data_IF_611782303347
#
_entry.id   IF_611782303347
#
_cell.length_a   1.000
_cell.length_b   1.000
_cell.length_c   1.000
_cell.angle_alpha   90.00
_cell.angle_beta   90.00
_cell.angle_gamma   90.00
#
_symmetry.space_group_name_H-M   'P 1'
#
loop_
_entity.id
_entity.type
_entity.pdbx_description
1 polymer ?
#
# COMPACT_ATOMS: atom_id res chain seq x y z
N UNK A 1 -7.72 21.64 24.94
CA UNK A 1 -7.69 23.00 25.74
C UNK A 1 -9.45 22.70 25.39
N UNK A 2 -10.15 22.49 26.61
CA UNK A 2 -11.51 22.60 26.80
C UNK A 2 -11.55 24.29 27.05
N UNK A 3 -12.52 24.65 26.12
CA UNK A 3 -13.37 25.97 26.08
C UNK A 3 -13.87 26.12 27.08
N UNK A 4 -13.98 26.71 28.06
CA UNK A 4 -14.63 27.49 29.17
C UNK A 4 -15.61 28.43 28.78
N UNK A 5 -16.59 27.71 28.05
CA UNK A 5 -18.15 28.03 28.12
C UNK A 5 -18.91 28.96 29.74
N UNK A 6 -18.32 30.08 29.70
CA UNK A 6 -19.08 30.62 31.24
C UNK A 6 -20.25 30.18 31.41
N UNK A 7 -20.17 29.46 32.52
CA UNK A 7 -21.55 28.74 33.05
C UNK A 7 -22.26 30.35 34.11
N UNK A 8 -23.54 29.98 33.54
CA UNK A 8 -24.77 31.06 34.31
C UNK A 8 -24.99 31.04 35.75
N UNK A 9 -25.47 31.99 36.41
CA UNK A 9 -26.10 31.92 37.97
C UNK A 9 -27.42 31.05 37.56
N UNK A 10 -27.94 30.01 38.00
CA UNK A 10 -29.11 29.20 38.15
C UNK A 10 -30.05 30.15 39.20
N UNK A 11 -29.88 30.62 40.08
CA UNK A 11 -30.62 31.45 40.80
C UNK A 11 -31.19 32.99 40.01
N UNK A 12 -30.12 33.54 39.43
CA UNK A 12 -30.31 34.87 38.96
C UNK A 12 -31.26 34.39 37.63
N UNK A 13 -30.97 33.02 36.80
CA UNK A 13 -31.24 32.83 35.81
C UNK A 13 -33.19 32.59 35.79
N UNK A 14 -33.47 31.91 36.69
CA UNK A 14 -34.93 31.68 37.07
C UNK A 14 -35.35 32.88 37.50
N UNK A 15 -34.83 34.21 38.02
CA UNK A 15 -35.48 35.26 38.11
C UNK A 15 -35.22 36.35 36.96
N UNK A 16 -35.05 35.60 35.36
CA UNK A 16 -34.58 36.03 34.57
C UNK A 16 -33.26 37.30 34.10
N UNK A 17 -32.33 37.50 35.17
CA UNK A 17 -31.40 37.84 35.02
C UNK A 17 -30.08 37.05 34.49
N UNK A 18 -29.32 37.30 33.82
CA UNK A 18 -28.60 36.94 33.12
C UNK A 18 -26.96 37.44 33.91
N UNK A 19 -26.36 36.30 34.49
CA UNK A 19 -24.91 36.60 35.44
C UNK A 19 -24.56 35.34 35.41
N UNK A 20 -22.85 36.03 35.21
CA UNK A 20 -22.21 34.82 35.01
C UNK A 20 -21.97 33.54 36.36
N UNK A 21 -21.81 33.13 36.89
CA UNK A 21 -21.05 32.35 37.87
C UNK A 21 -20.00 32.46 38.32
N UNK A 22 -19.42 32.52 39.49
CA UNK A 22 -18.46 32.67 39.94
C UNK A 22 -17.83 31.44 40.61
N UNK A 23 -18.56 30.68 41.09
CA UNK A 23 -18.48 29.32 41.78
C UNK A 23 -19.70 28.51 41.84
N UNK A 24 -19.34 27.28 41.86
CA UNK A 24 -20.29 25.75 41.18
C UNK A 24 -21.00 25.19 42.71
N UNK A 25 -22.20 25.12 42.97
CA UNK A 25 -22.47 24.17 44.20
C UNK A 25 -22.28 22.67 43.64
N UNK A 26 -22.01 21.80 43.98
CA UNK A 26 -22.11 20.35 43.56
C UNK A 26 -23.31 19.18 44.18
N UNK A 27 -23.82 19.83 45.38
CA UNK A 27 -25.08 19.44 45.56
C UNK A 27 -26.19 19.78 45.34
N UNK A 28 -26.17 20.73 44.48
CA UNK A 28 -27.46 21.68 43.99
C UNK A 28 -27.33 21.69 42.43
N UNK A 29 -26.56 20.62 42.02
CA UNK A 29 -25.90 21.20 40.52
C UNK A 29 -26.04 22.56 39.49
N UNK A 30 -25.57 23.16 40.20
CA UNK A 30 -25.96 24.85 39.70
C UNK A 30 -25.03 26.01 40.19
N UNK A 31 -24.78 26.92 39.21
CA UNK A 31 -24.18 27.93 38.92
C UNK A 31 -24.26 29.00 40.14
N UNK A 32 -23.41 29.94 40.46
CA UNK A 32 -23.69 30.88 41.58
C UNK A 32 -22.53 31.94 41.18
N UNK A 33 -23.65 32.90 40.82
CA UNK A 33 -22.91 34.57 41.25
C UNK A 33 -21.94 34.94 43.26
N UNK A 34 -21.69 35.74 42.76
CA UNK A 34 -20.91 36.37 43.67
C UNK A 34 -22.24 36.47 44.83
N UNK A 35 -22.72 37.36 44.65
CA UNK A 35 -24.15 37.55 45.61
C UNK A 35 -25.37 36.35 45.77
N UNK A 36 -25.37 35.59 44.97
CA UNK A 36 -26.34 33.67 45.06
C UNK A 36 -25.54 33.31 46.39
N UNK A 37 -23.96 32.98 46.08
CA UNK A 37 -23.02 32.34 46.53
C UNK A 37 -23.30 32.12 48.21
N UNK A 38 -23.17 34.03 48.39
CA UNK A 38 -22.92 34.63 49.82
C UNK A 38 -24.73 34.02 50.67
N UNK A 39 -25.71 34.68 50.09
CA UNK A 39 -27.16 34.10 50.19
C UNK A 39 -26.62 32.17 50.23
N UNK A 40 -26.59 31.96 49.42
CA UNK A 40 -26.24 30.46 49.73
C UNK A 40 -25.40 29.59 50.66
N UNK A 41 -24.52 30.03 51.02
CA UNK A 41 -23.27 29.69 52.58
C UNK A 41 -24.59 30.53 53.58
N UNK A 42 -24.99 31.05 53.93
CA UNK A 42 -25.79 31.85 55.21
C UNK A 42 -27.04 30.94 55.48
N UNK A 43 -27.62 30.22 54.08
CA UNK A 43 -28.88 29.29 53.98
C UNK A 43 -28.76 27.94 54.77
N UNK A 44 -29.42 28.19 56.15
CA UNK A 44 -29.38 26.65 57.25
C UNK A 44 -29.22 25.62 56.28
N UNK A 45 -29.87 25.09 55.39
CA UNK A 45 -30.49 23.66 54.12
C UNK A 45 -29.08 23.71 53.85
N UNK A 46 -28.03 24.81 53.43
CA UNK A 46 -27.00 24.97 52.34
C UNK A 46 -25.69 25.01 52.76
N UNK A 47 -25.90 24.74 54.25
CA UNK A 47 -24.03 25.51 54.77
C UNK A 47 -23.41 24.08 54.74
N UNK A 48 -23.76 22.69 54.30
CA UNK A 48 -23.00 21.55 54.29
C UNK A 48 -22.93 21.82 52.80
N UNK A 49 -23.12 22.17 51.86
CA UNK A 49 -22.87 22.22 49.98
C UNK A 49 -21.31 22.00 49.83
N UNK A 50 -21.35 21.47 48.98
CA UNK A 50 -19.90 21.32 48.41
C UNK A 50 -19.78 22.75 47.53
N UNK A 51 -18.91 23.63 47.78
CA UNK A 51 -18.96 24.60 46.30
C UNK A 51 -17.99 24.95 46.09
N UNK A 52 -17.16 24.34 44.59
CA UNK A 52 -16.19 24.85 43.95
C UNK A 52 -16.20 26.22 43.28
N UNK A 53 -15.07 26.33 43.11
CA UNK A 53 -14.70 28.11 41.74
C UNK A 53 -15.29 27.40 40.66
N UNK A 54 -15.94 27.78 40.10
CA UNK A 54 -16.52 27.09 38.40
C UNK A 54 -15.48 27.02 37.66
N UNK A 55 -14.00 27.79 37.33
CA UNK A 55 -12.82 27.22 36.79
C UNK A 55 -12.31 25.98 37.87
N UNK A 56 -12.76 25.38 38.93
CA UNK A 56 -12.17 23.88 39.10
C UNK A 56 -13.81 22.91 38.48
N UNK A 57 -14.86 23.47 37.79
CA UNK A 57 -15.62 22.97 37.83
C UNK A 57 -15.35 21.93 36.42
N UNK A 58 -15.52 20.76 36.38
CA UNK A 58 -15.05 19.96 34.91
C UNK A 58 -16.52 19.26 34.91
N UNK A 59 -16.91 19.62 33.42
CA UNK A 59 -18.59 19.13 32.88
C UNK A 59 -17.87 17.53 32.91
N UNK A 60 -18.46 16.40 33.99
CA UNK A 60 -18.23 15.20 33.43
C UNK A 60 -19.29 14.76 33.82
N UNK A 61 -19.71 14.17 32.47
CA UNK A 61 -21.38 13.48 32.21
C UNK A 61 -21.49 12.50 33.81
N UNK A 62 -20.14 12.03 33.81
CA UNK A 62 -20.36 10.95 35.14
C UNK A 62 -20.00 11.72 36.21
N UNK A 63 -19.97 12.96 37.15
CA UNK A 63 -19.70 13.27 38.09
C UNK A 63 -21.40 13.98 38.25
N UNK A 64 -21.89 14.05 36.76
CA UNK A 64 -23.72 14.76 37.15
C UNK A 64 -24.46 13.95 37.05
N UNK A 65 -24.01 12.63 36.98
CA UNK A 65 -25.37 11.50 36.66
C UNK A 65 -24.99 10.77 38.57
N UNK A 66 -23.83 11.14 39.05
CA UNK A 66 -22.87 10.73 40.71
C UNK A 66 -23.77 11.85 41.50
N UNK A 67 -23.79 12.86 40.93
CA UNK A 67 -24.30 14.04 42.17
C UNK A 67 -25.98 13.68 42.91
N UNK A 68 -26.71 13.02 41.74
CA UNK A 68 -27.92 13.17 42.08
C UNK A 68 -27.73 11.70 43.30
N UNK A 69 -27.64 12.33 44.31
CA UNK A 69 -28.22 11.91 45.58
C UNK A 69 -29.60 11.35 46.13
N UNK A 70 -30.61 11.53 45.11
CA UNK A 70 -32.15 11.12 45.55
C UNK A 70 -32.48 9.87 44.74
N UNK A 71 -32.97 8.74 45.49
CA UNK A 71 -33.58 7.38 44.54
C UNK A 71 -34.42 7.78 43.40
N UNK A 72 -34.35 7.42 42.82
CA UNK A 72 -35.30 7.62 41.50
C UNK A 72 -36.66 7.04 41.87
N UNK A 73 -36.67 6.45 42.84
CA UNK A 73 -38.06 5.58 43.17
C UNK A 73 -39.23 6.08 44.05
N UNK A 74 -38.31 6.69 44.81
CA UNK A 74 -38.85 7.08 46.51
C UNK A 74 -38.46 8.85 46.69
N UNK A 75 -37.80 9.33 46.06
CA UNK A 75 -37.73 10.51 46.58
C UNK A 75 -36.65 10.91 47.52
N UNK A 76 -36.23 9.96 48.34
CA UNK A 76 -34.93 10.17 49.55
C UNK A 76 -33.62 9.51 49.27
N UNK A 77 -32.89 9.85 50.06
CA UNK A 77 -31.40 9.75 49.98
C UNK A 77 -31.27 8.52 49.52
N UNK A 78 -30.12 8.61 48.88
CA UNK A 78 -29.42 6.95 48.57
C UNK A 78 -28.44 7.14 49.75
N UNK A 79 -28.21 5.90 50.62
CA UNK A 79 -28.00 5.90 51.66
C UNK A 79 -26.57 4.53 51.83
N UNK A 80 -27.22 4.00 51.38
CA UNK A 80 -26.78 2.18 51.03
C UNK A 80 -26.06 1.73 49.68
N UNK A 81 -25.07 1.26 49.56
CA UNK A 81 -24.83 0.25 48.25
C UNK A 81 -24.77 -1.43 48.44
N UNK A 82 -25.58 -1.80 47.85
CA UNK A 82 -25.46 -3.36 47.70
C UNK A 82 -24.30 -4.01 47.00
N UNK A 83 -23.43 -4.42 47.53
CA UNK A 83 -22.29 -5.14 46.89
C UNK A 83 -22.78 -6.32 45.86
N UNK A 84 -24.10 -7.08 46.35
CA UNK A 84 -24.31 -8.03 45.15
C UNK A 84 -25.06 -7.71 44.28
N UNK A 85 -25.46 -6.30 44.37
CA UNK A 85 -25.80 -6.10 43.19
C UNK A 85 -25.13 -4.70 42.39
N UNK A 86 -24.59 -4.68 43.16
CA UNK A 86 -23.70 -2.91 42.44
C UNK A 86 -24.16 -1.85 41.91
N UNK A 87 -25.42 -1.82 43.24
CA UNK A 87 -26.26 -0.13 42.76
C UNK A 87 -26.41 0.21 44.18
N UNK A 88 -26.66 1.69 44.43
CA UNK A 88 -27.14 2.67 45.48
C UNK A 88 -28.48 1.96 45.55
N UNK A 89 -28.61 2.37 47.23
CA UNK A 89 -30.02 2.24 47.37
C UNK A 89 -30.43 3.43 48.85
N UNK A 90 -31.65 3.65 48.61
CA UNK A 90 -32.37 4.18 49.81
C UNK A 90 -32.67 3.59 50.55
N UNK A 91 -33.55 3.94 52.09
CA UNK A 91 -34.26 3.07 53.24
C UNK A 91 -35.04 2.17 53.00
N UNK A 92 -35.98 2.95 51.94
CA UNK A 92 -37.29 2.39 51.23
C UNK A 92 -36.77 0.81 50.46
N UNK A 93 -35.85 1.40 49.48
CA UNK A 93 -35.16 0.11 48.65
C UNK A 93 -34.56 -0.93 49.65
N UNK A 94 -34.53 -0.41 51.01
CA UNK A 94 -33.61 -2.01 51.74
C UNK A 94 -34.83 -3.21 51.83
N UNK A 95 -35.63 -2.55 52.22
CA UNK A 95 -37.01 -3.41 52.73
C UNK A 95 -37.72 -4.64 51.85
N UNK A 96 -37.95 -3.31 50.36
CA UNK A 96 -38.06 -3.71 49.30
C UNK A 96 -37.90 -5.15 48.09
N UNK A 97 -36.42 -4.22 47.98
CA UNK A 97 -35.43 -4.71 47.05
C UNK A 97 -34.47 -5.63 47.79
N UNK A 98 -33.84 -5.34 48.46
CA UNK A 98 -32.65 -5.57 49.24
C UNK A 98 -33.13 -6.20 50.43
N UNK A 99 -33.82 -7.24 50.80
CA UNK A 99 -34.45 -7.84 51.97
C UNK A 99 -33.46 -8.88 52.09
N UNK A 100 -33.12 -9.73 50.84
CA UNK A 100 -32.32 -10.64 50.76
C UNK A 100 -30.85 -10.64 50.48
N UNK A 101 -30.44 -9.15 50.56
CA UNK A 101 -29.12 -9.18 50.20
C UNK A 101 -27.93 -9.16 51.43
N UNK A 102 -27.27 -9.87 51.44
CA UNK A 102 -25.86 -10.19 52.68
C UNK A 102 -24.89 -8.96 52.66
N UNK A 103 -24.70 -7.94 51.33
CA UNK A 103 -23.54 -7.46 51.42
C UNK A 103 -24.10 -5.60 51.08
N UNK A 104 -24.89 -5.27 51.56
CA UNK A 104 -25.85 -4.25 51.94
C UNK A 104 -25.08 -3.71 52.84
N UNK A 105 -24.24 -2.48 52.48
CA UNK A 105 -23.48 -1.34 53.20
C UNK A 105 -24.16 0.39 52.97
N UNK A 106 -23.59 0.93 54.65
CA UNK A 106 -23.82 2.81 54.81
C UNK A 106 -22.59 2.85 53.18
N UNK A 107 -23.25 3.78 52.27
CA UNK A 107 -22.28 3.94 51.63
C UNK A 107 -21.14 5.15 52.17
N UNK A 108 -21.62 5.63 53.13
CA UNK A 108 -20.52 6.56 54.15
C UNK A 108 -18.91 5.39 54.75
N UNK A 109 -19.71 4.21 55.00
CA UNK A 109 -18.56 3.18 55.18
C UNK A 109 -17.90 3.17 54.33
N UNK A 110 -18.08 2.77 52.65
CA UNK A 110 -17.58 2.15 51.90
C UNK A 110 -16.74 3.17 51.39
N UNK A 111 -17.32 4.78 51.45
CA UNK A 111 -16.51 5.36 50.58
C UNK A 111 -15.44 6.21 51.25
N UNK A 112 -15.00 5.85 52.77
CA UNK A 112 -14.26 6.09 53.66
C UNK A 112 -12.70 5.82 53.21
N UNK A 113 -11.92 6.92 52.48
CA UNK A 113 -10.50 6.17 51.85
C UNK A 113 -10.91 6.29 51.20
N UNK A 114 -11.84 6.23 49.95
CA UNK A 114 -11.80 6.01 48.60
C UNK A 114 -11.01 7.15 47.83
N UNK A 115 -10.91 8.24 48.19
CA UNK A 115 -9.93 8.53 47.08
C UNK A 115 -8.30 8.29 47.64
N UNK A 116 -8.13 7.22 48.50
CA UNK A 116 -6.55 6.68 48.57
C UNK A 116 -6.73 5.55 48.73
N UNK A 117 -7.54 5.00 47.93
CA UNK A 117 -8.18 3.14 47.59
C UNK A 117 -6.73 2.49 46.69
N UNK A 118 -6.58 1.25 46.50
CA UNK A 118 -5.96 0.45 46.24
C UNK A 118 -6.47 0.43 44.65
N UNK A 119 -7.67 0.25 44.72
CA UNK A 119 -8.63 0.42 43.61
C UNK A 119 -8.25 1.84 42.55
N UNK A 120 -8.68 2.64 43.06
CA UNK A 120 -8.89 4.07 42.10
C UNK A 120 -7.28 4.23 41.66
N UNK A 121 -5.98 3.90 43.00
CA UNK A 121 -5.06 3.90 42.22
C UNK A 121 -4.32 3.04 41.14
N UNK A 122 -4.93 1.87 41.17
CA UNK A 122 -5.01 0.80 40.25
C UNK A 122 -5.41 1.29 39.06
N UNK A 123 -6.59 1.97 38.77
CA UNK A 123 -7.55 2.68 37.83
C UNK A 123 -6.75 3.52 37.36
N UNK A 124 -6.36 4.50 38.08
CA UNK A 124 -5.13 5.72 37.58
C UNK A 124 -3.68 5.27 36.84
N UNK A 125 -3.19 3.94 37.62
CA UNK A 125 -2.44 3.47 37.31
C UNK A 125 -2.57 3.34 35.59
N UNK A 126 -3.27 1.87 35.74
CA UNK A 126 -4.05 1.52 34.44
C UNK A 126 -4.45 2.34 33.35
N UNK A 127 -4.75 3.46 33.45
CA UNK A 127 -5.53 4.80 32.48
C UNK A 127 -4.11 5.22 32.17
N UNK A 128 -2.64 5.61 33.05
CA UNK A 128 -1.60 6.41 32.45
C UNK A 128 -0.48 4.92 31.68
N UNK A 129 -0.98 3.72 31.89
CA UNK A 129 -0.23 2.53 31.54
C UNK A 129 -1.06 2.64 29.93
N UNK A 130 -2.26 2.91 29.31
CA UNK A 130 -2.96 2.56 28.48
C UNK A 130 -2.50 4.22 27.65
N UNK A 131 -2.28 5.19 28.28
CA UNK A 131 -2.03 6.07 27.40
C UNK A 131 -0.78 6.02 26.96
N UNK A 132 0.06 5.78 27.92
CA UNK A 132 1.80 5.57 26.85
C UNK A 132 1.63 4.32 25.94
N UNK A 133 0.93 3.71 26.10
CA UNK A 133 0.93 2.02 25.49
C UNK A 133 0.44 3.51 23.57
N UNK A 134 -1.16 3.77 23.86
CA UNK A 134 -1.34 4.53 22.66
C UNK A 134 -0.40 5.56 22.25
N UNK A 135 0.34 6.19 22.68
CA UNK A 135 1.18 7.15 22.51
C UNK A 135 2.51 6.31 21.76
N UNK A 136 3.08 5.25 22.26
CA UNK A 136 3.93 4.24 21.62
C UNK A 136 3.30 3.94 19.96
N UNK A 137 2.05 3.69 20.00
CA UNK A 137 1.47 3.18 18.87
C UNK A 137 1.47 3.92 17.81
N UNK A 138 1.24 5.39 18.26
CA UNK A 138 1.00 6.58 17.11
C UNK A 138 2.09 6.95 16.56
N UNK A 139 3.51 7.05 17.88
CA UNK A 139 4.67 7.32 17.19
C UNK A 139 4.93 5.97 16.25
N UNK A 140 4.95 4.77 16.55
CA UNK A 140 5.23 3.82 15.33
C UNK A 140 4.15 3.86 14.39
N UNK A 141 3.05 4.23 14.02
CA UNK A 141 2.49 4.43 12.79
C UNK A 141 2.94 5.03 12.13
N UNK A 142 3.18 6.63 13.02
CA UNK A 142 3.69 7.96 11.74
C UNK A 142 5.20 7.59 11.75
N UNK A 143 5.78 6.78 12.21
CA UNK A 143 7.72 6.29 11.47
C UNK A 143 6.81 5.48 10.24
N UNK A 144 6.00 4.74 10.25
CA UNK A 144 5.52 3.74 9.29
C UNK A 144 5.30 4.68 8.40
N UNK A 145 4.63 5.72 8.15
CA UNK A 145 3.91 6.53 6.99
C UNK A 145 5.26 7.22 6.51
N UNK A 146 5.64 7.55 7.48
CA UNK A 146 7.50 8.12 6.64
C UNK A 146 8.75 7.45 6.12
N UNK A 147 8.38 6.11 6.97
CA UNK A 147 9.44 4.63 5.81
C UNK A 147 8.66 4.78 4.35
N UNK A 148 7.31 4.79 4.60
CA UNK A 148 6.24 4.58 2.86
C UNK A 148 6.71 5.27 2.28
N UNK A 149 6.47 6.63 2.12
CA UNK A 149 7.28 8.07 1.98
C UNK A 149 7.98 7.48 0.93
N UNK A 150 9.21 7.53 1.77
CA UNK A 150 10.64 7.29 1.61
C UNK A 150 11.14 5.87 0.88
N UNK A 151 10.19 4.74 0.80
CA UNK A 151 10.58 3.78 -0.11
C UNK A 151 9.68 4.31 -1.90
N UNK A 152 8.45 4.79 -1.52
CA UNK A 152 7.93 5.11 -2.95
C UNK A 152 8.63 6.19 -3.56
N UNK A 153 9.76 7.72 -2.57
CA UNK A 153 10.33 8.34 -3.45
C UNK A 153 11.49 7.40 -4.19
N UNK A 154 11.90 6.31 -3.55
CA UNK A 154 13.13 5.33 -3.99
C UNK A 154 12.81 4.40 -5.31
N UNK A 155 11.31 3.89 -5.04
CA UNK A 155 11.06 3.01 -5.92
C UNK A 155 10.69 3.95 -7.52
N UNK A 156 9.90 5.22 -6.84
CA UNK A 156 9.51 6.10 -8.34
C UNK A 156 10.89 6.48 -9.21
N UNK A 157 12.24 6.74 -8.35
CA UNK A 157 13.06 7.01 -9.15
C UNK A 157 13.99 5.58 -9.82
N UNK A 158 14.26 4.52 -9.23
CA UNK A 158 14.45 3.26 -9.65
C UNK A 158 13.69 3.47 -11.32
N UNK A 159 12.37 3.45 -11.11
CA UNK A 159 11.74 3.17 -12.42
C UNK A 159 11.72 3.84 -13.47
N UNK A 160 11.89 5.63 -13.02
CA UNK A 160 12.60 6.51 -14.27
C UNK A 160 13.99 5.88 -14.62
N UNK A 161 15.15 5.50 -13.31
CA UNK A 161 16.12 5.22 -13.83
C UNK A 161 16.42 4.46 -15.11
N UNK A 162 15.27 2.91 -14.69
CA UNK A 162 15.24 1.86 -15.65
C UNK A 162 15.00 1.89 -17.03
N UNK A 163 13.81 3.24 -17.06
CA UNK A 163 13.42 4.02 -18.51
C UNK A 163 14.14 4.59 -19.07
N UNK A 164 14.97 5.18 -18.64
CA UNK A 164 16.40 6.05 -19.20
C UNK A 164 17.17 4.86 -19.55
N UNK A 165 17.45 3.55 -18.90
CA UNK A 165 18.41 2.79 -19.07
C UNK A 165 17.74 2.17 -20.50
N UNK A 166 16.65 1.38 -20.57
CA UNK A 166 16.13 0.95 -21.82
C UNK A 166 16.13 2.02 -22.67
N UNK A 167 15.47 3.15 -22.76
CA UNK A 167 15.60 3.91 -23.91
C UNK A 167 16.89 4.59 -24.36
N UNK A 168 18.22 4.44 -23.62
CA UNK A 168 19.79 4.49 -24.00
C UNK A 168 19.88 2.95 -24.78
N UNK A 169 19.56 2.43 -24.31
CA UNK A 169 20.04 0.99 -24.42
C UNK A 169 19.17 0.63 -26.20
N UNK A 170 17.80 1.18 -26.64
CA UNK A 170 17.60 1.07 -27.40
C UNK A 170 18.00 2.36 -28.71
N UNK A 171 18.74 3.86 -28.17
CA UNK A 171 19.23 4.49 -29.02
C UNK A 171 20.65 3.78 -29.65
N UNK A 172 21.42 3.13 -28.64
CA UNK A 172 22.68 2.46 -28.82
C UNK A 172 22.72 1.72 -29.78
N UNK A 173 21.47 0.74 -30.00
CA UNK A 173 21.09 -0.64 -30.82
C UNK A 173 20.35 0.20 -31.95
N UNK A 174 19.80 1.60 -31.98
CA UNK A 174 19.60 2.26 -33.42
C UNK A 174 21.07 2.48 -34.04
N UNK A 175 21.80 2.77 -33.54
CA UNK A 175 23.11 3.81 -33.81
C UNK A 175 23.77 2.70 -34.45
N UNK A 176 24.38 1.37 -33.67
CA UNK A 176 24.96 0.16 -34.04
C UNK A 176 24.14 -0.12 -35.83
N UNK A 177 22.86 -0.68 -35.40
CA UNK A 177 22.46 -0.73 -37.37
C UNK A 177 22.22 -0.20 -38.12
N UNK A 178 22.28 1.67 -37.64
CA UNK A 178 22.58 2.25 -38.85
C UNK A 178 23.99 2.19 -39.09
N UNK A 179 25.07 2.41 -38.25
CA UNK A 179 26.48 2.15 -38.93
C UNK A 179 26.60 0.77 -39.40
N UNK A 180 26.15 -0.20 -39.57
CA UNK A 180 25.92 -1.64 -40.01
C UNK A 180 26.10 -1.63 -41.47
N UNK A 181 24.50 -0.69 -41.42
CA UNK A 181 24.06 -0.69 -42.35
C UNK A 181 24.54 0.21 -43.76
N UNK A 182 25.21 1.43 -43.02
CA UNK A 182 26.22 2.45 -43.76
C UNK A 182 27.26 1.60 -44.59
N UNK A 183 27.93 0.71 -43.66
CA UNK A 183 29.16 0.30 -43.64
C UNK A 183 29.26 -0.62 -45.22
N UNK A 184 27.69 -1.39 -44.83
CA UNK A 184 27.56 -2.28 -45.78
C UNK A 184 27.01 -2.03 -46.89
N UNK A 185 26.39 -0.74 -47.12
CA UNK A 185 25.91 -0.22 -48.36
C UNK A 185 27.31 0.91 -48.88
N UNK A 186 28.23 1.46 -48.31
CA UNK A 186 29.45 1.69 -48.81
C UNK A 186 30.69 0.58 -49.50
N UNK A 187 31.13 -0.56 -49.04
CA UNK A 187 31.02 -1.80 -49.06
C UNK A 187 31.11 -2.13 -50.31
N UNK A 188 29.03 -2.18 -50.75
CA UNK A 188 27.98 -2.43 -52.07
C UNK A 188 28.71 -1.51 -52.70
N UNK A 189 28.82 -0.14 -53.09
CA UNK A 189 29.14 1.02 -53.45
C UNK A 189 30.69 0.92 -54.33
N UNK A 190 31.65 0.47 -52.78
CA UNK A 190 32.54 0.57 -53.51
C UNK A 190 32.80 -0.53 -54.77
N UNK A 191 32.40 -1.56 -54.21
CA UNK A 191 32.63 -3.17 -55.25
C UNK A 191 31.76 -2.17 -56.81
N UNK A 192 31.07 -2.09 -56.81
CA UNK A 192 30.44 -1.56 -58.08
C UNK A 192 31.08 -0.37 -58.54
N UNK A 193 31.36 0.42 -58.31
CA UNK A 193 32.25 1.89 -58.43
C UNK A 193 33.58 0.93 -58.83
N UNK A 194 34.09 0.30 -58.69
CA UNK A 194 35.62 -1.05 -59.03
C UNK A 194 35.10 -1.26 -60.53
N UNK A 195 33.74 -2.18 -60.60
CA UNK A 195 33.70 -2.44 -61.43
C UNK A 195 33.23 -1.48 -62.76
N UNK A 196 32.75 -0.78 -62.09
CA UNK A 196 32.21 0.43 -63.49
C UNK A 196 33.77 1.35 -63.91
N UNK A 197 34.91 1.39 -63.12
CA UNK A 197 35.85 1.36 -63.55
C UNK A 197 36.73 0.66 -64.64
N UNK A 198 37.10 -0.34 -64.29
CA UNK A 198 37.36 -1.21 -65.15
C UNK A 198 36.80 -1.24 -66.93
N UNK A 199 34.95 -1.04 -66.41
CA UNK A 199 34.52 -1.02 -67.37
C UNK A 199 34.68 -0.07 -68.82
N UNK A 200 34.73 1.35 -68.09
CA UNK A 200 35.13 2.63 -68.24
C UNK A 200 37.16 2.45 -68.94
N UNK A 201 37.51 1.34 -68.52
CA UNK A 201 39.23 1.40 -68.80
C UNK A 201 38.86 0.26 -70.60
N UNK A 202 38.25 -0.81 -70.47
CA UNK A 202 37.45 -1.21 -71.64
C UNK A 202 37.15 -0.76 -72.71
N UNK A 203 36.00 -0.12 -72.39
CA UNK A 203 35.68 1.29 -73.14
C UNK A 203 36.76 2.10 -74.10
N UNK A 204 37.88 2.63 -73.16
CA UNK A 204 38.61 3.70 -73.65
C UNK A 204 39.26 2.55 -74.63
N UNK A 205 39.92 1.54 -74.30
CA UNK A 205 40.67 0.79 -75.25
C UNK A 205 40.21 0.27 -76.71
N UNK A 206 38.56 0.06 -76.70
CA UNK A 206 37.77 -0.60 -77.77
C UNK A 206 37.91 0.82 -78.63
N UNK A 207 38.02 1.63 -78.05
CA UNK A 207 37.52 3.41 -78.56
C UNK A 207 38.98 3.64 -79.09
N UNK A 208 40.17 3.31 -78.84
CA UNK A 208 40.97 3.44 -79.62
C UNK A 208 41.88 2.58 -80.49
N UNK A 209 41.32 1.36 -80.74
CA UNK A 209 41.09 0.17 -81.97
C UNK A 209 40.11 0.93 -82.72
N UNK A 210 38.94 1.20 -82.41
CA UNK A 210 37.91 1.79 -83.66
C UNK A 210 38.67 2.96 -84.14
N UNK A 211 39.60 3.60 -83.31
CA UNK A 211 40.10 5.27 -84.58
C UNK A 211 41.36 4.38 -84.83
N UNK A 212 42.19 3.89 -85.00
CA UNK A 212 43.23 3.17 -85.54
C UNK A 212 42.41 2.05 -87.04
N UNK A 213 41.65 1.48 -86.43
CA UNK A 213 41.24 0.75 -87.90
C UNK A 213 40.57 2.03 -88.71
N UNK A 214 39.84 3.11 -88.06
CA UNK A 214 39.63 4.41 -89.35
C UNK A 214 40.62 4.43 -90.05
N UNK A 215 41.74 4.90 -89.20
CA UNK A 215 43.49 6.24 -89.88
C UNK A 215 43.82 5.02 -90.58
N UNK A 216 44.29 3.32 -90.50
CA UNK A 216 44.13 2.23 -91.53
C UNK A 216 43.84 2.26 -92.71
N UNK A 217 42.31 2.05 -92.59
CA UNK A 217 41.68 2.48 -93.86
C UNK A 217 41.77 3.65 -94.42
N UNK A 218 41.98 4.91 -93.96
CA UNK A 218 42.14 5.85 -95.01
C UNK A 218 43.50 6.49 -95.78
N UNK A 219 44.72 5.80 -94.63
CA UNK A 219 46.19 6.32 -94.78
C UNK A 219 47.35 5.33 -95.09
N UNK A 220 46.77 3.89 -95.87
CA UNK A 220 47.45 2.21 -95.84
C UNK A 220 47.06 1.73 -97.26
N UNK A 221 47.91 1.44 -98.04
CA UNK A 221 47.84 0.67 -99.09
C UNK A 221 47.08 -0.70 -98.73
N UNK A 222 46.34 -1.10 -99.63
CA UNK A 222 45.51 -2.74 -99.76
C UNK A 222 46.31 -3.91 -98.87
N UNK A 223 47.28 -4.55 -99.03
CA UNK A 223 48.64 -5.18 -98.42
C UNK A 223 48.61 -4.67 -96.79
N UNK A 224 49.27 -3.80 -96.49
CA UNK A 224 49.32 -2.90 -95.31
C UNK A 224 48.12 -3.06 -94.51
N UNK A 225 46.89 -3.07 -95.02
CA UNK A 225 45.28 -3.05 -94.28
C UNK A 225 45.17 -4.19 -93.95
N UNK A 226 45.68 -5.35 -95.10
CA UNK A 226 44.90 -6.72 -94.83
C UNK A 226 46.09 -7.14 -93.58
N UNK A 227 47.43 -6.98 -93.36
CA UNK A 227 48.13 -7.19 -92.10
C UNK A 227 47.98 -6.70 -90.97
N UNK A 228 47.78 -5.31 -91.00
CA UNK A 228 47.31 -4.49 -89.83
C UNK A 228 45.72 -5.24 -89.33
N UNK A 229 44.96 -5.34 -90.11
CA UNK A 229 43.72 -6.27 -90.13
C UNK A 229 44.13 -7.48 -89.37
N UNK A 230 44.95 -8.70 -89.43
CA UNK A 230 45.20 -9.43 -88.87
C UNK A 230 45.70 -9.16 -86.69
N UNK A 231 46.48 -8.19 -86.86
CA UNK A 231 46.85 -8.21 -85.75
C UNK A 231 45.92 -7.43 -84.86
N UNK A 232 44.95 -6.12 -85.54
CA UNK A 232 43.57 -6.16 -84.86
C UNK A 232 42.86 -7.01 -84.14
N UNK A 233 42.47 -7.63 -85.24
CA UNK A 233 41.95 -9.48 -84.43
C UNK A 233 42.04 -9.75 -83.92
N UNK A 234 43.30 -10.27 -82.84
CA UNK A 234 44.23 -10.63 -82.06
C UNK A 234 43.67 -9.92 -81.08
N UNK A 235 44.01 -8.61 -81.35
CA UNK A 235 43.48 -7.18 -80.08
C UNK A 235 42.13 -7.22 -80.03
N UNK A 236 41.72 -7.76 -80.36
CA UNK A 236 40.02 -7.35 -80.19
C UNK A 236 39.51 -9.05 -79.76
N UNK A 237 39.97 -10.21 -80.16
CA UNK A 237 39.79 -11.41 -79.44
C UNK A 237 39.91 -11.31 -78.06
N UNK A 238 41.25 -10.99 -77.62
CA UNK A 238 42.24 -10.64 -75.89
C UNK A 238 40.85 -9.62 -75.21
N UNK A 239 40.85 -8.60 -75.78
CA UNK A 239 39.80 -7.62 -75.07
C UNK A 239 38.43 -8.44 -74.94
N UNK A 240 37.89 -8.93 -75.87
CA UNK A 240 36.33 -9.78 -75.86
C UNK A 240 36.51 -11.08 -74.66
N UNK A 241 37.66 -11.36 -74.65
CA UNK A 241 38.25 -12.83 -73.13
C UNK A 241 38.16 -11.74 -72.41
N UNK A 242 38.70 -10.43 -72.32
CA UNK A 242 38.86 -9.67 -71.33
C UNK A 242 37.34 -9.14 -70.77
N UNK A 243 36.39 -8.69 -71.68
CA UNK A 243 34.96 -8.20 -71.19
C UNK A 243 34.37 -9.62 -70.80
N UNK A 244 34.40 -10.65 -71.23
CA UNK A 244 33.88 -11.93 -70.97
C UNK A 244 34.32 -12.40 -69.51
N UNK A 245 35.59 -12.71 -69.24
CA UNK A 245 36.42 -12.58 -68.23
C UNK A 245 35.24 -12.07 -66.88
N UNK A 246 35.22 -10.48 -66.78
CA UNK A 246 34.85 -9.54 -66.18
C UNK A 246 33.34 -9.58 -66.04
N UNK A 247 32.72 -10.12 -66.47
CA UNK A 247 31.17 -10.40 -66.71
C UNK A 247 30.69 -11.61 -65.81
N UNK A 248 31.78 -12.63 -66.40
CA UNK A 248 31.50 -13.84 -65.55
C UNK A 248 31.79 -13.55 -64.16
N UNK A 249 32.83 -12.97 -63.69
CA UNK A 249 33.17 -12.91 -61.98
C UNK A 249 32.23 -11.86 -61.64
N UNK A 250 31.56 -10.82 -62.24
CA UNK A 250 30.73 -10.09 -61.40
C UNK A 250 29.27 -10.46 -62.12
N UNK A 251 28.95 -10.84 -62.23
CA UNK A 251 27.60 -11.22 -62.92
C UNK A 251 26.57 -10.55 -61.78
N UNK A 252 25.78 -9.46 -62.76
CA UNK A 252 24.93 -8.36 -62.26
C UNK A 252 23.88 -9.25 -61.20
N UNK A 253 23.86 -8.87 -59.96
CA UNK A 253 23.13 -9.34 -59.14
C UNK A 253 22.17 -8.14 -58.33
N UNK A 254 20.84 -8.42 -58.28
CA UNK A 254 20.37 -6.91 -57.56
C UNK A 254 21.21 -6.80 -56.57
N UNK A 255 21.28 -5.57 -56.29
CA UNK A 255 22.35 -5.70 -54.84
C UNK A 255 21.17 -5.01 -53.85
N UNK A 256 20.71 -6.27 -53.20
CA UNK A 256 19.29 -5.79 -52.45
C UNK A 256 19.98 -5.41 -50.43
N UNK A 257 19.47 -4.53 -50.20
CA UNK A 257 20.24 -4.40 -48.69
C UNK A 257 18.56 -5.03 -48.35
N UNK A 258 19.39 -6.49 -47.66
CA UNK A 258 18.54 -6.76 -46.30
C UNK A 258 18.84 -6.98 -44.86
N UNK A 259 18.32 -6.66 -44.21
CA UNK A 259 18.13 -6.93 -42.42
C UNK A 259 18.99 -8.69 -42.52
N UNK A 260 20.02 -8.98 -41.98
CA UNK A 260 19.78 -10.58 -41.39
C UNK A 260 19.05 -11.02 -40.79
N UNK A 261 18.98 -12.03 -40.67
CA UNK A 261 18.37 -12.86 -39.53
C UNK A 261 18.54 -12.54 -38.32
N UNK A 262 19.26 -12.50 -37.56
CA UNK A 262 19.71 -12.09 -36.78
C UNK A 262 19.63 -10.44 -36.35
N UNK A 263 19.28 -9.93 -37.24
CA UNK A 263 19.34 -8.26 -36.73
C UNK A 263 17.52 -8.23 -36.83
N UNK A 264 17.18 -9.29 -37.81
CA UNK A 264 15.51 -9.03 -37.68
C UNK A 264 15.33 -9.36 -36.13
N UNK A 265 15.78 -10.84 -35.81
CA UNK A 265 15.47 -11.23 -34.57
C UNK A 265 15.39 -10.35 -33.32
N UNK A 266 16.77 -9.00 -33.13
CA UNK A 266 17.26 -8.34 -32.54
C UNK A 266 16.17 -7.37 -32.76
N UNK A 267 15.53 -6.53 -33.89
CA UNK A 267 14.32 -5.81 -34.36
C UNK A 267 13.05 -6.38 -33.50
N UNK A 268 12.91 -7.20 -33.55
CA UNK A 268 11.32 -8.16 -33.21
C UNK A 268 11.41 -8.65 -31.91
N UNK A 269 13.05 -8.27 -31.08
CA UNK A 269 12.30 -8.84 -29.49
C UNK A 269 13.74 -8.21 -28.70
N UNK A 270 13.75 -6.01 -28.67
CA UNK A 270 14.94 -5.50 -28.33
C UNK A 270 15.13 -5.36 -26.88
N UNK A 271 14.09 -6.07 -26.26
CA UNK A 271 13.91 -6.17 -24.60
C UNK A 271 14.22 -7.49 -23.81
N UNK A 272 14.36 -8.82 -24.60
CA UNK A 272 14.13 -9.97 -24.46
C UNK A 272 15.97 -10.27 -23.96
N UNK A 273 16.84 -9.56 -24.71
CA UNK A 273 18.09 -9.75 -23.96
C UNK A 273 18.62 -9.33 -23.04
N UNK A 274 17.84 -8.59 -22.36
CA UNK A 274 18.10 -8.23 -20.81
C UNK A 274 17.28 -8.90 -19.61
N UNK A 275 15.99 -9.08 -20.00
CA UNK A 275 15.20 -9.12 -19.38
C UNK A 275 15.68 -10.71 -18.31
N UNK A 276 16.47 -11.10 -18.66
CA UNK A 276 17.23 -12.37 -17.91
C UNK A 276 17.67 -11.65 -16.10
N UNK A 277 18.12 -10.80 -16.53
CA UNK A 277 18.99 -10.40 -15.19
C UNK A 277 17.87 -9.60 -14.40
N UNK A 278 16.82 -9.08 -14.85
CA UNK A 278 15.85 -8.42 -13.89
C UNK A 278 14.57 -8.74 -13.59
N UNK A 279 14.44 -10.19 -13.75
CA UNK A 279 13.72 -10.81 -13.46
C UNK A 279 14.03 -11.46 -11.83
N UNK A 280 15.58 -11.89 -11.35
CA UNK A 280 15.89 -11.64 -9.81
C UNK A 280 15.75 -10.82 -9.08
N UNK A 281 16.18 -9.33 -10.01
CA UNK A 281 15.44 -8.00 -8.88
C UNK A 281 14.30 -7.85 -8.56
N UNK A 282 13.17 -8.52 -9.40
CA UNK A 282 11.88 -8.74 -8.81
C UNK A 282 11.49 -8.77 -7.75
N UNK A 283 11.74 -10.39 -7.77
CA UNK A 283 12.27 -11.21 -6.09
C UNK A 283 12.59 -10.63 -4.85
N UNK A 284 13.14 -9.22 -5.30
CA UNK A 284 13.29 -8.26 -4.07
C UNK A 284 12.52 -7.10 -3.80
N UNK A 285 11.55 -7.18 -4.66
CA UNK A 285 10.15 -6.22 -4.38
C UNK A 285 9.23 -7.19 -3.17
N UNK A 286 9.49 -7.81 -2.37
CA UNK A 286 9.04 -8.26 -1.50
C UNK A 286 9.24 -6.66 -0.35
N UNK A 287 8.12 -6.02 -0.23
CA UNK A 287 7.96 -5.16 1.04
C UNK A 287 8.04 -5.82 1.71
N UNK A 288 8.71 -5.66 2.81
CA UNK A 288 8.89 -6.03 4.35
C UNK A 288 7.39 -5.85 4.89
N UNK A 289 6.52 -6.83 4.67
CA UNK A 289 5.26 -6.88 5.75
C UNK A 289 5.72 -7.30 6.86
N UNK A 290 6.26 -6.04 7.60
CA UNK A 290 6.76 -6.21 8.76
C UNK A 290 5.65 -5.50 9.84
N UNK A 291 4.81 -6.62 10.46
CA UNK A 291 3.63 -6.21 10.92
C UNK A 291 3.83 -5.03 12.23
N UNK A 292 2.58 -4.24 12.06
CA UNK A 292 2.27 -4.02 13.58
C UNK A 292 2.89 -4.87 14.47
N UNK A 293 3.82 -4.00 15.54
CA UNK A 293 4.37 -4.23 16.70
C UNK A 293 4.59 -5.82 16.79
N UNK A 294 6.13 -6.31 16.66
CA UNK A 294 6.05 -7.73 17.04
C UNK A 294 5.52 -8.20 17.99
N UNK A 295 4.64 -9.67 17.59
CA UNK A 295 4.64 -10.88 18.85
C UNK A 295 5.67 -11.38 19.04
N UNK A 296 6.82 -11.31 18.51
CA UNK A 296 8.11 -12.42 18.54
C UNK A 296 8.78 -12.67 19.61
N UNK A 297 8.00 -11.59 20.80
CA UNK A 297 8.73 -12.87 21.87
C UNK A 297 7.30 -13.43 22.41
N UNK A 298 6.67 -13.87 21.52
CA UNK A 298 5.75 -15.45 21.55
C UNK A 298 6.69 -16.41 21.12
N UNK A 299 6.98 -17.11 22.24
CA UNK A 299 7.78 -18.66 21.44
C UNK A 299 5.88 -19.24 20.59
N UNK A 300 6.51 -19.15 19.08
CA UNK A 300 5.65 -20.14 18.06
C UNK A 300 6.00 -21.29 18.00
N UNK A 301 5.14 -22.20 19.02
CA UNK A 301 4.62 -23.64 18.68
C UNK A 301 4.24 -23.88 17.39
N UNK A 302 4.83 -24.75 16.96
CA UNK A 302 3.64 -25.88 16.21
C UNK A 302 3.04 -26.58 16.47
N UNK A 303 1.50 -26.25 16.80
CA UNK A 303 0.55 -27.07 17.67
C UNK A 303 -0.14 -28.30 16.79
N UNK A 304 -0.16 -27.74 15.52
CA UNK A 304 -0.67 -28.84 14.72
C UNK A 304 -0.60 -28.00 13.10
N UNK A 305 -0.20 -29.25 12.22
CA UNK A 305 -0.21 -29.21 10.47
C UNK A 305 -2.10 -29.56 10.24
N UNK A 306 -2.67 -28.81 9.48
CA UNK A 306 -4.13 -28.85 8.87
C UNK A 306 -3.88 -29.45 7.85
N UNK A 307 -4.47 -30.46 7.00
CA UNK A 307 -4.59 -30.61 5.60
C UNK A 307 -5.74 -30.31 5.06
N UNK A 308 -5.99 -29.70 3.91
CA UNK A 308 -7.54 -29.43 3.23
C UNK A 308 -7.75 -29.90 2.37
N UNK A 309 -8.74 -30.65 2.38
CA UNK A 309 -9.20 -31.63 0.80
C UNK A 309 -9.47 -30.37 -0.21
N UNK A 310 -8.98 -30.93 -1.47
CA UNK A 310 -9.46 -30.28 -2.39
C UNK A 310 -9.06 -28.65 -2.59
N UNK A 311 -7.79 -28.27 -2.46
CA UNK A 311 -7.58 -26.90 -2.82
C UNK A 311 -8.42 -25.62 -2.25
N UNK A 312 -8.93 -25.38 -0.75
CA UNK A 312 -9.54 -24.56 -0.71
C UNK A 312 -8.61 -23.68 -0.66
N UNK A 313 -9.15 -22.49 -0.98
CA UNK A 313 -8.77 -21.48 -1.01
C UNK A 313 -8.83 -20.49 0.03
N UNK A 314 -8.53 -20.52 1.57
CA UNK A 314 -8.45 -20.05 2.58
C UNK A 314 -7.91 -18.72 2.19
N UNK A 315 -9.11 -17.70 2.72
CA UNK A 315 -8.75 -16.13 2.46
C UNK A 315 -8.29 -15.89 4.27
N UNK A 316 -9.08 -16.29 4.80
CA UNK A 316 -8.82 -16.22 6.50
C UNK A 316 -9.16 -17.28 7.45
N UNK A 317 -8.88 -17.27 8.73
CA UNK A 317 -8.90 -18.03 10.01
C UNK A 317 -8.86 -17.70 11.32
N UNK A 318 -9.75 -17.91 12.15
CA UNK A 318 -10.06 -17.93 13.66
C UNK A 318 -10.21 -19.27 14.29
N UNK A 319 -9.30 -18.86 15.44
CA UNK A 319 -9.46 -19.75 16.78
C UNK A 319 -10.90 -19.45 18.01
N UNK A 320 -11.56 -19.85 18.53
CA UNK A 320 -12.54 -19.18 19.32
C UNK A 320 -12.43 -20.08 20.39
N UNK A 321 -12.82 -19.41 21.30
CA UNK A 321 -12.43 -19.74 22.87
C UNK A 321 -12.43 -21.35 23.14
N UNK A 322 -13.40 -21.98 22.87
CA UNK A 322 -13.55 -23.43 22.67
C UNK A 322 -12.63 -24.31 22.15
N UNK A 323 -11.77 -24.19 21.68
CA UNK A 323 -10.54 -24.41 20.67
C UNK A 323 -10.68 -24.46 19.22
N UNK A 324 -11.69 -24.45 18.52
CA UNK A 324 -12.42 -24.63 17.21
C UNK A 324 -12.04 -23.58 16.47
N UNK A 325 -11.49 -24.31 15.16
CA UNK A 325 -10.99 -23.52 14.61
C UNK A 325 -11.63 -22.93 13.18
N UNK A 326 -12.04 -22.01 12.44
CA UNK A 326 -12.94 -21.66 11.52
C UNK A 326 -12.09 -21.21 10.79
N UNK A 327 -12.14 -21.47 8.99
CA UNK A 327 -11.55 -21.17 8.10
C UNK A 327 -12.63 -20.44 7.14
N UNK A 328 -12.30 -19.46 6.17
CA UNK A 328 -12.96 -18.51 5.11
C UNK A 328 -12.45 -19.29 4.05
N UNK A 329 -13.86 -20.55 3.38
CA UNK A 329 -13.18 -20.55 1.87
C UNK A 329 -13.61 -19.73 0.44
N UNK A 330 -13.26 -19.23 0.07
CA UNK A 330 -13.30 -18.56 -1.14
C UNK A 330 -14.30 -19.12 -2.28
N UNK A 331 -13.44 -20.05 -2.74
CA UNK A 331 -13.89 -21.20 -3.91
C UNK A 331 -15.34 -21.74 -3.88
N UNK A 332 -15.38 -21.85 -2.21
CA UNK A 332 -16.84 -23.06 -1.68
C UNK A 332 -17.93 -22.11 -1.63
N UNK A 333 -17.58 -20.90 -1.00
CA UNK A 333 -18.57 -20.15 -0.13
C UNK A 333 -18.82 -20.44 1.07
N UNK A 334 -17.94 -21.06 1.55
CA UNK A 334 -18.46 -21.68 3.05
C UNK A 334 -17.13 -21.45 3.97
N UNK A 335 -17.67 -21.68 5.11
CA UNK A 335 -16.64 -21.32 6.16
C UNK A 335 -16.88 -22.90 6.45
N UNK A 336 -15.70 -23.27 6.95
CA UNK A 336 -14.83 -24.60 7.46
C UNK A 336 -14.89 -24.66 9.17
N UNK A 337 -15.24 -25.70 9.41
CA UNK A 337 -15.16 -25.14 11.40
C UNK A 337 -14.40 -26.89 11.39
N UNK A 338 -13.45 -26.75 11.90
CA UNK A 338 -12.33 -27.90 12.46
C UNK A 338 -12.59 -27.74 13.67
N UNK A 339 -12.22 -29.27 14.56
CA UNK A 339 -12.43 -29.35 16.05
C UNK A 339 -10.53 -29.10 16.28
N UNK A 340 -10.96 -28.99 17.82
CA UNK A 340 -9.23 -28.80 18.38
C UNK A 340 -8.11 -29.71 17.80
N UNK A 341 -8.60 -31.21 17.13
CA UNK A 341 -7.73 -32.33 17.04
C UNK A 341 -7.57 -31.48 15.39
N UNK A 342 -7.95 -30.96 14.66
CA UNK A 342 -7.82 -30.47 13.48
C UNK A 342 -8.60 -31.75 12.67
N UNK A 343 -9.63 -32.07 12.80
CA UNK A 343 -10.61 -32.74 12.33
C UNK A 343 -12.01 -32.25 11.27
N UNK A 344 -12.14 -32.22 10.09
CA UNK A 344 -13.37 -30.92 9.86
C UNK A 344 -14.64 -31.41 10.34
N UNK A 345 -14.80 -30.52 11.40
CA UNK A 345 -16.52 -30.77 12.08
C UNK A 345 -17.30 -30.37 11.15
N UNK A 346 -17.67 -29.30 10.41
CA UNK A 346 -18.49 -28.88 9.85
C UNK A 346 -18.48 -28.13 8.61
N UNK A 347 -18.91 -27.54 7.72
CA UNK A 347 -18.77 -26.70 6.82
C UNK A 347 -20.52 -25.70 7.07
N UNK A 348 -20.04 -24.49 6.84
CA UNK A 348 -21.28 -23.65 6.77
C UNK A 348 -21.16 -22.91 5.72
N UNK A 349 -22.57 -22.71 4.17
CA UNK A 349 -22.22 -22.26 3.29
C UNK A 349 -22.75 -20.87 4.01
N UNK A 350 -21.93 -20.07 3.15
CA UNK A 350 -22.03 -18.33 2.98
C UNK A 350 -22.90 -18.48 1.74
N UNK A 351 -23.73 -16.94 1.74
CA UNK A 351 -24.59 -16.25 0.20
C UNK A 351 -23.03 -15.72 -0.70
N UNK A 352 -22.19 -15.23 -0.30
CA UNK A 352 -21.30 -14.81 -0.52
C UNK A 352 -19.89 -15.03 -0.16
N UNK A 353 -18.49 -15.45 -1.28
CA UNK A 353 -17.32 -15.59 -0.82
C UNK A 353 -16.98 -15.21 0.64
N UNK A 354 -16.78 -15.59 1.56
CA UNK A 354 -16.02 -14.99 2.62
C UNK A 354 -15.14 -14.90 2.68
N UNK A 355 -13.98 -13.20 2.16
CA UNK A 355 -12.95 -12.58 2.46
C UNK A 355 -12.45 -12.61 3.85
N UNK A 356 -13.24 -12.74 5.20
CA UNK A 356 -12.69 -12.14 6.48
C UNK A 356 -13.51 -13.15 7.50
N UNK A 357 -12.90 -13.20 8.51
CA UNK A 357 -13.56 -13.80 9.59
C UNK A 357 -13.41 -13.08 10.79
N UNK A 358 -14.42 -12.41 11.62
CA UNK A 358 -14.39 -11.90 13.37
C UNK A 358 -15.53 -12.64 14.27
N UNK A 359 -14.79 -13.13 15.10
CA UNK A 359 -15.31 -13.44 16.34
C UNK A 359 -16.07 -12.45 17.02
N UNK A 360 -16.91 -12.32 17.10
CA UNK A 360 -18.11 -11.50 18.36
C UNK A 360 -18.39 -11.62 19.08
N UNK A 361 -18.14 -11.77 20.14
CA UNK A 361 -17.79 -11.76 21.67
C UNK A 361 -19.20 -10.94 22.12
N UNK A 362 -19.88 -11.27 21.53
CA UNK A 362 -21.49 -11.28 22.68
C UNK A 362 -21.93 -11.35 24.02
N UNK A 363 -21.56 -10.68 24.77
CA UNK A 363 -22.36 -10.74 25.97
C UNK A 363 -23.76 -10.81 25.84
N UNK A 364 -24.66 -12.03 25.14
CA UNK A 364 -25.94 -11.85 24.90
C UNK A 364 -26.49 -11.59 26.63
N UNK A 365 -26.80 -10.64 26.86
CA UNK A 365 -27.89 -10.29 27.70
C UNK A 365 -29.19 -9.94 27.03
N UNK A 366 -30.08 -11.58 27.33
CA UNK A 366 -31.15 -11.96 26.74
C UNK A 366 -32.19 -10.97 27.29
N UNK A 367 -32.58 -10.16 26.28
CA UNK A 367 -34.05 -9.84 26.12
C UNK A 367 -34.77 -11.03 25.27
N UNK A 368 -35.23 -12.20 25.79
CA UNK A 368 -36.28 -12.98 25.50
C UNK A 368 -37.54 -12.16 25.16
N UNK A 369 -37.55 -12.20 23.81
CA UNK A 369 -39.00 -11.69 23.15
C UNK A 369 -39.72 -13.16 23.06
N UNK A 370 -40.45 -13.36 23.98
CA UNK A 370 -41.41 -14.27 23.78
C UNK A 370 -42.93 -13.19 23.25
#
# INVERSE_FOLDING_TARGET
MASSTGKLCGPCEARYITTTAVSWCMDCDDGLCSSCLEDHKVNKANKKHQIIPVSQYVDIELVSSLSKQECEEHDQRLNFYCLDHCVTACALCVPEKHKQCFSLKPIDELARNAKTSAELFDIERGINELDKNVDELENYRQQNIDRIKDQRTTISREIKSYRKQINKHLDDLESDLLKELESKSDQIISEINLFLAKLKEMRTKLKSLGKTIHQIKELLSDVQVFLATKSLDEKLEEEQKSVSTLCNQNAPKESVLELSTEQQKVVRNPCQIKTGAWEQQRAQLNVPTTAVRDIYKAELELIREIAFEDHAHIKDCVCVNDGRMLFASSNRNTVLVYTPEGHLSKSISVRQSPCGLAVMSFKYRGCSLL
#
